data_IF_038544674204
#
_entry.id   IF_038544674204
#
_cell.length_a   1.000
_cell.length_b   1.000
_cell.length_c   1.000
_cell.angle_alpha   90.00
_cell.angle_beta   90.00
_cell.angle_gamma   90.00
#
_symmetry.space_group_name_H-M   'P 1'
#
loop_
_entity.id
_entity.type
_entity.pdbx_description
1 polymer ?
#
# COMPACT_ATOMS: atom_id res chain seq x y z
N UNK A 1 23.03 -9.10 5.21
CA UNK A 1 21.76 -8.95 5.48
C UNK A 1 21.17 -7.83 5.18
N UNK A 2 21.94 -6.57 5.13
CA UNK A 2 21.51 -4.44 5.26
C UNK A 2 20.95 -4.74 3.50
N UNK A 3 21.35 -5.35 2.60
CA UNK A 3 21.50 -5.24 1.46
C UNK A 3 19.54 -5.17 0.84
N UNK A 4 19.22 -6.42 0.99
CA UNK A 4 17.79 -7.08 0.76
C UNK A 4 16.46 -5.97 1.51
N UNK A 5 16.70 -5.10 2.57
CA UNK A 5 16.34 -4.03 2.82
C UNK A 5 16.10 -3.00 2.11
N UNK A 6 17.33 -2.71 1.87
CA UNK A 6 17.16 -1.32 0.79
C UNK A 6 16.62 -2.12 -0.49
N UNK A 7 16.75 -2.87 -0.91
CA UNK A 7 16.05 -3.29 -2.43
C UNK A 7 14.51 -3.03 -2.10
N UNK A 8 14.17 -3.23 -0.71
CA UNK A 8 12.65 -3.58 -0.80
C UNK A 8 12.27 -2.49 -0.66
N UNK A 9 12.76 -1.27 0.07
CA UNK A 9 12.67 0.41 0.32
C UNK A 9 12.63 0.94 -0.69
N UNK A 10 13.85 0.71 -1.91
CA UNK A 10 13.72 1.06 -3.14
C UNK A 10 13.15 0.66 -4.32
N UNK A 11 12.33 -0.33 -4.09
CA UNK A 11 11.44 -0.78 -4.81
C UNK A 11 10.07 -0.23 -4.47
N UNK A 12 9.72 0.26 -3.60
CA UNK A 12 8.76 0.97 -2.98
C UNK A 12 9.12 2.20 -3.81
N UNK A 13 9.70 3.14 -3.92
CA UNK A 13 10.22 4.00 -4.73
C UNK A 13 11.02 4.48 -5.87
N UNK A 14 10.76 3.42 -6.78
CA UNK A 14 11.14 3.18 -7.73
C UNK A 14 10.42 3.78 -9.43
N UNK A 15 10.14 4.68 -9.24
CA UNK A 15 9.39 5.14 -10.67
C UNK A 15 10.30 5.82 -11.27
N UNK A 16 11.44 5.78 -11.83
CA UNK A 16 12.56 6.17 -12.92
C UNK A 16 13.28 5.50 -13.64
N UNK A 17 12.78 4.95 -14.50
CA UNK A 17 13.15 4.44 -16.07
C UNK A 17 12.60 3.84 -16.36
N UNK A 18 11.59 4.46 -17.64
CA UNK A 18 10.81 3.56 -18.89
C UNK A 18 10.20 4.66 -19.64
N UNK A 19 10.76 5.69 -20.19
CA UNK A 19 9.78 7.06 -20.68
C UNK A 19 9.00 6.60 -21.93
N UNK A 20 8.97 5.19 -22.77
CA UNK A 20 8.63 5.13 -24.02
C UNK A 20 7.90 3.89 -24.63
N UNK A 21 7.25 3.26 -23.54
CA UNK A 21 6.12 2.18 -23.94
C UNK A 21 5.39 1.98 -22.73
N UNK A 22 3.92 1.70 -23.29
CA UNK A 22 2.97 1.56 -22.51
C UNK A 22 2.91 -0.08 -22.00
N UNK A 23 3.17 -1.04 -22.53
CA UNK A 23 3.59 -2.52 -22.50
C UNK A 23 4.80 -2.33 -21.45
N UNK A 24 5.18 -1.63 -21.36
CA UNK A 24 6.46 -1.69 -20.13
C UNK A 24 6.24 -1.00 -18.70
N UNK A 25 5.31 0.03 -19.05
CA UNK A 25 4.36 0.67 -17.62
C UNK A 25 3.42 -0.39 -16.73
N UNK A 26 2.80 -1.35 -17.96
CA UNK A 26 1.57 -2.08 -17.64
C UNK A 26 2.65 -3.63 -16.96
N UNK A 27 3.92 -3.77 -17.35
CA UNK A 27 4.55 -4.96 -17.13
C UNK A 27 5.17 -4.26 -15.55
N UNK A 28 5.32 -3.40 -15.32
CA UNK A 28 6.06 -2.83 -14.62
C UNK A 28 5.25 -2.75 -13.37
N UNK A 29 3.83 -2.25 -13.42
CA UNK A 29 2.91 -2.19 -12.51
C UNK A 29 2.48 -3.65 -11.99
N UNK A 30 2.01 -4.56 -13.06
CA UNK A 30 1.97 -5.40 -12.43
C UNK A 30 3.21 -6.51 -11.62
N UNK A 31 4.26 -6.33 -11.79
CA UNK A 31 5.63 -6.98 -11.20
C UNK A 31 5.52 -6.20 -9.67
N UNK A 32 5.05 -4.77 -9.93
CA UNK A 32 5.28 -4.25 -8.48
C UNK A 32 3.63 -4.57 -7.38
N UNK A 33 2.39 -4.78 -8.13
CA UNK A 33 1.54 -5.48 -7.50
C UNK A 33 2.00 -6.87 -7.25
N UNK A 34 2.76 -7.85 -7.69
CA UNK A 34 3.21 -8.59 -7.66
C UNK A 34 3.90 -8.79 -6.16
N UNK A 35 5.11 -8.19 -6.17
CA UNK A 35 5.87 -7.60 -5.21
C UNK A 35 5.25 -7.39 -3.64
N UNK A 36 4.10 -6.61 -4.20
CA UNK A 36 2.63 -6.01 -2.82
C UNK A 36 2.35 -7.23 -2.00
N UNK A 37 1.83 -8.22 -2.87
CA UNK A 37 1.27 -9.33 -2.59
C UNK A 37 2.13 -10.17 -1.94
N UNK A 38 3.42 -10.54 -2.42
CA UNK A 38 4.36 -11.42 -1.90
C UNK A 38 5.01 -10.61 -0.46
N UNK A 39 4.90 -9.95 -0.37
CA UNK A 39 5.13 -8.66 0.55
C UNK A 39 4.19 -9.06 1.90
N UNK A 40 2.64 -9.05 1.49
CA UNK A 40 1.45 -9.27 2.28
C UNK A 40 1.75 -11.16 2.54
N UNK A 41 1.79 -11.31 1.74
CA UNK A 41 1.89 -13.21 2.33
C UNK A 41 3.35 -13.31 3.34
N UNK A 42 4.40 -12.57 3.11
CA UNK A 42 5.59 -12.78 4.38
C UNK A 42 4.82 -12.04 5.67
N UNK A 43 4.46 -10.66 5.35
CA UNK A 43 3.87 -10.21 6.83
C UNK A 43 2.40 -10.99 7.25
N UNK A 44 2.01 -11.77 6.96
CA UNK A 44 1.16 -12.89 7.51
C UNK A 44 1.21 -14.05 8.07
N UNK A 45 2.99 -14.56 7.68
CA UNK A 45 3.61 -15.44 7.86
C UNK A 45 4.58 -15.76 9.21
N UNK A 46 5.07 -13.98 9.02
CA UNK A 46 5.88 -13.59 9.84
C UNK A 46 5.29 -12.93 11.20
N UNK A 47 4.04 -12.10 10.60
CA UNK A 47 3.39 -11.17 11.76
C UNK A 47 4.53 -10.26 12.05
N UNK A 48 3.94 -9.55 13.79
CA UNK A 48 4.55 -8.61 14.13
C UNK A 48 5.55 -7.89 14.16
N UNK A 49 7.20 -9.19 14.20
CA UNK A 49 8.20 -8.83 13.98
C UNK A 49 8.61 -8.50 13.14
N UNK A 50 8.43 -8.58 11.88
CA UNK A 50 8.47 -7.92 10.51
C UNK A 50 7.75 -6.73 10.23
N UNK A 51 6.26 -6.59 11.00
CA UNK A 51 5.69 -5.05 10.41
C UNK A 51 6.59 -4.29 11.89
N UNK A 52 7.14 -4.44 12.54
CA UNK A 52 7.82 -3.40 13.70
C UNK A 52 9.05 -3.09 13.14
N UNK A 53 10.20 -4.58 12.21
CA UNK A 53 11.03 -3.70 11.44
C UNK A 53 11.00 -3.01 10.52
N UNK A 54 9.84 -3.04 9.61
CA UNK A 54 9.39 -2.44 8.25
C UNK A 54 8.69 -0.58 9.02
N UNK A 55 8.23 -0.74 10.23
CA UNK A 55 7.86 0.75 10.32
C UNK A 55 8.69 1.28 11.05
N UNK A 56 9.81 0.72 12.04
CA UNK A 56 11.04 1.46 12.43
C UNK A 56 12.21 1.78 11.47
N UNK A 57 11.82 0.75 10.03
CA UNK A 57 12.55 1.55 9.35
C UNK A 57 12.49 2.26 8.30
N UNK A 58 11.41 2.66 8.08
CA UNK A 58 10.81 3.81 7.43
C UNK A 58 9.32 4.98 8.19
N UNK A 59 9.54 4.95 9.17
CA UNK A 59 8.01 5.72 10.03
C UNK A 59 7.64 6.35 9.00
N UNK A 60 7.73 7.40 8.50
CA UNK A 60 7.72 8.69 7.16
C UNK A 60 6.50 8.33 6.38
N UNK A 61 7.18 6.77 5.75
CA UNK A 61 6.14 6.68 4.65
C UNK A 61 5.14 5.91 5.24
N UNK A 62 5.10 5.14 6.43
CA UNK A 62 3.49 4.80 6.95
C UNK A 62 2.84 6.34 7.74
N UNK A 63 3.71 7.76 7.94
CA UNK A 63 2.55 8.69 8.25
C UNK A 63 2.04 9.11 7.02
N UNK A 64 2.44 9.11 5.79
CA UNK A 64 2.26 9.29 4.49
C UNK A 64 1.05 8.53 4.15
N UNK A 65 1.10 7.15 4.29
CA UNK A 65 0.08 6.65 3.84
C UNK A 65 -1.38 7.14 4.84
N UNK A 66 -1.15 7.57 5.84
CA UNK A 66 -3.05 8.01 6.47
C UNK A 66 -3.32 9.00 5.39
N UNK A 67 -2.55 10.09 4.98
CA UNK A 67 -3.03 11.38 4.14
C UNK A 67 -3.23 10.45 2.60
N UNK A 68 -2.68 10.18 2.23
CA UNK A 68 -2.87 8.77 0.86
C UNK A 68 -3.51 8.53 1.17
N UNK A 69 -4.31 7.81 2.03
CA UNK A 69 -5.49 6.97 2.15
C UNK A 69 -6.27 7.81 2.37
N UNK A 70 -7.01 8.75 2.99
CA UNK A 70 -7.82 9.95 2.84
C UNK A 70 -8.27 10.41 1.58
N UNK A 71 -6.87 10.79 0.69
CA UNK A 71 -7.19 10.94 -0.49
C UNK A 71 -7.83 10.20 -1.21
N UNK A 72 -7.04 8.66 -1.17
CA UNK A 72 -7.66 7.64 -2.06
C UNK A 72 -9.54 7.74 -1.85
N UNK A 73 -9.32 7.73 -0.90
CA UNK A 73 -11.02 7.54 0.01
C UNK A 73 -11.62 8.32 -1.30
N UNK A 74 -11.14 10.03 -0.69
CA UNK A 74 -12.17 10.77 -1.72
C UNK A 74 -12.53 10.87 -2.77
N UNK A 75 -11.47 10.27 -3.42
CA UNK A 75 -11.17 9.77 -5.31
C UNK A 75 -12.13 9.04 -5.32
N UNK A 76 -12.32 7.85 -4.63
CA UNK A 76 -13.43 6.97 -5.16
C UNK A 76 -14.61 6.70 -4.41
N UNK A 77 -14.81 7.95 -3.48
CA UNK A 77 -16.49 8.07 -3.12
C UNK A 77 -16.59 9.32 -4.32
N UNK A 78 -15.81 9.96 -5.30
CA UNK A 78 -16.47 10.81 -6.14
C UNK A 78 -16.79 9.96 -7.43
N UNK A 79 -16.41 8.54 -7.44
CA UNK A 79 -16.56 7.82 -8.73
C UNK A 79 -15.77 8.12 -9.54
N UNK A 80 -14.58 8.28 -8.96
CA UNK A 80 -13.57 8.47 -10.55
C UNK A 80 -12.57 7.15 -10.71
N UNK A 81 -13.55 6.43 -11.07
CA UNK A 81 -13.59 5.02 -11.23
C UNK A 81 -12.68 5.03 -12.70
N UNK A 82 -11.15 4.54 -12.98
CA UNK A 82 -11.09 4.81 -14.66
C UNK A 82 -11.40 3.62 -15.49
N UNK A 83 -11.79 4.01 -16.85
CA UNK A 83 -12.25 3.23 -17.60
C UNK A 83 -11.24 2.32 -18.65
N UNK A 84 -9.89 2.90 -18.51
CA UNK A 84 -8.99 2.26 -19.36
C UNK A 84 -8.02 1.26 -18.04
N UNK A 85 -7.65 0.02 -19.20
CA UNK A 85 -6.83 -0.95 -18.05
C UNK A 85 -5.39 -0.33 -17.83
N UNK A 86 -5.16 0.69 -18.04
CA UNK A 86 -3.15 0.85 -17.83
C UNK A 86 -4.34 1.81 -16.32
N UNK A 87 -4.71 2.64 -16.53
CA UNK A 87 -5.51 3.01 -15.32
C UNK A 87 -5.92 2.49 -13.94
N UNK A 88 -6.84 1.38 -14.56
CA UNK A 88 -7.12 0.31 -13.56
C UNK A 88 -6.15 -0.01 -12.82
N UNK A 89 -4.95 -0.37 -13.41
CA UNK A 89 -3.80 -0.90 -12.99
C UNK A 89 -3.01 0.10 -12.01
N UNK A 90 -2.85 0.93 -12.57
CA UNK A 90 -2.61 2.29 -11.43
C UNK A 90 -2.76 2.16 -10.30
N UNK A 91 -4.11 2.36 -10.47
CA UNK A 91 -5.35 2.45 -8.80
C UNK A 91 -4.98 1.00 -7.94
N UNK A 92 -5.54 -0.14 -8.61
CA UNK A 92 -4.57 -1.47 -7.84
C UNK A 92 -3.49 -1.40 -7.26
N UNK A 93 -2.65 -0.97 -7.85
CA UNK A 93 -1.13 -0.52 -7.30
C UNK A 93 -0.95 0.44 -5.92
N UNK A 94 -1.42 1.60 -6.55
CA UNK A 94 -2.02 2.51 -5.60
C UNK A 94 -2.52 1.72 -4.10
N UNK A 95 -3.93 1.01 -4.49
CA UNK A 95 -4.35 0.01 -3.13
C UNK A 95 -3.58 -0.74 -2.68
N UNK A 96 -2.99 -1.43 -3.66
CA UNK A 96 -2.13 -2.87 -2.39
C UNK A 96 -0.66 -2.07 -1.87
N UNK A 97 0.02 -0.26 -2.29
CA UNK A 97 0.68 0.47 -1.36
C UNK A 97 -0.27 0.32 0.09
N UNK A 98 -1.46 0.89 -0.20
CA UNK A 98 -2.07 1.68 1.10
C UNK A 98 -2.55 0.59 1.94
N UNK A 99 -2.67 -0.41 1.33
CA UNK A 99 -2.92 -1.90 2.01
C UNK A 99 -1.84 -2.24 3.07
N UNK A 100 -0.62 -2.20 2.03
CA UNK A 100 0.36 -2.86 2.76
C UNK A 100 0.86 -1.74 4.21
N UNK A 101 0.69 -0.58 3.51
CA UNK A 101 1.50 0.20 5.14
C UNK A 101 0.49 0.13 6.15
N UNK A 102 -0.84 -0.18 5.73
CA UNK A 102 -2.12 -0.05 7.00
C UNK A 102 -1.98 -1.44 7.50
N UNK A 103 -1.88 -2.22 6.79
CA UNK A 103 -1.21 -3.90 7.55
C UNK A 103 -0.53 -3.85 8.00
N UNK A 104 0.64 -3.43 7.45
CA UNK A 104 2.31 -3.04 8.72
C UNK A 104 1.92 -2.09 10.09
N UNK A 105 1.11 -0.91 9.72
CA UNK A 105 0.62 -0.35 10.99
C UNK A 105 -0.19 -0.97 12.20
N UNK A 106 -0.88 -1.98 11.59
CA UNK A 106 -2.36 -2.71 12.35
C UNK A 106 -1.70 -3.97 12.99
N UNK A 107 -1.00 -4.60 12.34
CA UNK A 107 0.09 -5.42 12.76
C UNK A 107 1.50 -5.17 14.06
N UNK A 108 1.72 -3.86 13.98
CA UNK A 108 2.84 -3.50 15.13
C UNK A 108 2.04 -3.24 16.42
N UNK A 109 2.88 -3.26 17.52
CA UNK A 109 2.80 -2.78 18.51
C UNK A 109 1.98 -1.70 18.78
N UNK A 110 1.04 -0.98 19.30
CA UNK A 110 0.66 -0.28 19.46
C UNK A 110 1.24 1.17 20.05
N UNK A 111 1.97 1.36 21.09
CA UNK A 111 2.87 1.82 21.68
C UNK A 111 3.89 2.08 20.56
N UNK A 112 4.63 1.53 19.99
CA UNK A 112 5.44 1.43 18.60
C UNK A 112 4.70 2.55 17.88
N UNK A 113 3.71 2.14 17.01
CA UNK A 113 3.23 3.04 16.34
C UNK A 113 2.50 4.30 16.72
N UNK A 114 2.11 4.37 18.10
CA UNK A 114 2.15 5.80 19.10
C UNK A 114 3.51 6.01 19.12
N UNK A 115 4.19 6.00 19.16
CA UNK A 115 6.00 6.41 19.43
C UNK A 115 6.14 6.89 18.49
N UNK A 116 6.00 6.17 16.98
CA UNK A 116 6.85 6.52 15.84
C UNK A 116 5.85 7.53 14.88
N UNK A 117 4.86 7.42 14.99
CA UNK A 117 3.89 7.49 14.09
C UNK A 117 2.63 8.76 14.63
N UNK A 118 2.41 8.61 16.29
CA UNK A 118 1.38 9.33 16.48
C UNK A 118 0.24 9.07 16.62
N UNK A 119 -0.33 7.83 15.78
CA UNK A 119 -1.41 7.26 15.56
C UNK A 119 -1.55 6.81 17.23
N UNK A 120 -3.14 7.09 16.77
CA UNK A 120 -3.67 6.34 18.24
C UNK A 120 -4.50 4.91 17.83
N UNK A 121 -4.74 3.68 18.47
CA UNK A 121 -5.67 2.70 18.26
C UNK A 121 -6.79 2.89 17.47
N UNK A 122 -7.86 3.86 17.87
CA UNK A 122 -9.01 4.29 16.82
C UNK A 122 -8.75 4.38 15.22
N UNK A 123 -7.50 5.40 15.80
CA UNK A 123 -7.02 6.12 13.89
C UNK A 123 -6.51 4.85 13.16
N UNK A 124 -5.91 3.83 13.38
CA UNK A 124 -5.70 2.50 13.10
C UNK A 124 -7.10 2.07 12.71
N UNK A 125 -7.89 1.63 13.25
CA UNK A 125 -9.31 0.47 13.45
C UNK A 125 -10.10 1.80 12.01
N UNK A 126 -10.12 2.76 12.24
CA UNK A 126 -10.50 3.63 10.96
C UNK A 126 -9.86 3.78 9.49
N UNK A 127 -8.62 3.58 9.95
CA UNK A 127 -7.79 3.46 8.60
C UNK A 127 -8.26 2.45 7.79
N UNK A 128 -8.38 0.78 8.63
CA UNK A 128 -8.58 -0.52 8.18
C UNK A 128 -10.01 -0.81 7.90
N UNK A 129 -11.24 -0.10 8.12
CA UNK A 129 -12.87 0.25 8.12
C UNK A 129 -12.57 1.33 6.64
N UNK A 130 -11.93 2.20 6.47
CA UNK A 130 -11.40 2.88 5.05
C UNK A 130 -11.11 2.22 3.96
N UNK A 131 -10.01 1.46 4.33
CA UNK A 131 -9.39 0.58 2.90
C UNK A 131 -10.60 -0.49 2.75
N UNK A 132 -10.94 -1.45 3.71
CA UNK A 132 -12.05 -2.06 3.51
C UNK A 132 -13.66 -1.62 2.55
N UNK A 133 -13.76 -0.60 2.96
CA UNK A 133 -14.93 0.29 2.22
C UNK A 133 -14.58 0.28 0.46
N UNK A 134 -13.27 0.67 0.55
CA UNK A 134 -12.78 1.25 -1.11
C UNK A 134 -12.28 0.25 -1.58
N UNK A 135 -12.06 -0.88 -0.72
CA UNK A 135 -11.75 -2.60 -1.92
C UNK A 135 -12.82 -2.68 -2.04
N UNK A 136 -14.21 -2.76 -1.14
CA UNK A 136 -15.51 -3.12 -2.17
C UNK A 136 -16.35 -2.31 -3.20
N UNK A 137 -15.89 -0.58 -2.84
CA UNK A 137 -16.48 -0.34 -4.28
C UNK A 137 -15.42 -0.82 -5.34
N UNK A 138 -14.19 -0.69 -5.44
CA UNK A 138 -13.57 -1.19 -6.12
C UNK A 138 -13.69 -2.78 -6.84
N UNK A 139 -13.93 -3.54 -6.21
CA UNK A 139 -14.21 -4.92 -6.12
C UNK A 139 -15.89 -4.94 -7.40
N UNK A 140 -16.68 -4.14 -6.97
CA UNK A 140 -18.35 -3.56 -7.14
C UNK A 140 -18.00 -2.43 -9.08
N UNK A 141 -16.87 -2.34 -9.04
CA UNK A 141 -16.38 -1.89 -10.78
C UNK A 141 -15.55 -2.48 -11.07
N UNK A 142 -15.33 -3.59 -10.76
CA UNK A 142 -14.50 -4.76 -12.12
C UNK A 142 -13.02 -4.30 -11.81
N UNK A 143 -12.41 -4.20 -11.04
CA UNK A 143 -10.92 -3.45 -11.27
C UNK A 143 -10.16 -5.03 -11.06
N UNK A 144 -9.07 -5.12 -11.75
CA UNK A 144 -8.44 -6.68 -12.01
C UNK A 144 -7.60 -6.52 -10.80
N UNK A 145 -7.36 -7.63 -9.90
CA UNK A 145 -6.98 -7.51 -8.82
C UNK A 145 -6.67 -7.61 -7.40
N UNK A 146 -8.16 -6.65 -7.27
CA UNK A 146 -8.63 -6.80 -5.80
C UNK A 146 -9.40 -8.13 -5.58
#
# INVERSE_FOLDING_TARGET
>A
MKRVLALTVLMLAGTAVAQDSPSLWDRATSVSISIAKNLWTKLQEQGQPLAEKLLKAAPEYYKQSKVGLQDFVKRIDKLEIPKTFHEKQLLALELWKLRGAINVVALSNPQTVKLLLGFEPPTIAQMQKDLSRVELALKKANLPGI
#
